data_IF_063590507168
#
_entry.id   IF_063590507168
#
_cell.length_a   1.000
_cell.length_b   1.000
_cell.length_c   1.000
_cell.angle_alpha   90.00
_cell.angle_beta   90.00
_cell.angle_gamma   90.00
#
_symmetry.space_group_name_H-M   'P 1'
#
loop_
_entity.id
_entity.type
_entity.pdbx_description
1 polymer ?
#
# COMPACT_ATOMS: atom_id res chain seq x y z
N UNK A 1 -82.18 35.84 -31.13
CA UNK A 1 -81.40 35.00 -29.70
C UNK A 1 -80.56 34.12 -30.28
N UNK A 2 -78.89 34.45 -30.84
CA UNK A 2 -78.07 33.36 -31.22
C UNK A 2 -77.14 33.30 -30.28
N UNK A 3 -77.22 32.07 -30.21
CA UNK A 3 -75.80 31.46 -29.08
C UNK A 3 -74.54 30.98 -30.54
N UNK A 4 -73.47 31.85 -30.11
CA UNK A 4 -72.49 31.57 -30.24
C UNK A 4 -71.26 30.59 -29.88
N UNK A 5 -71.20 29.60 -30.52
CA UNK A 5 -70.72 28.14 -29.81
C UNK A 5 -69.05 28.43 -30.13
N UNK A 6 -68.26 29.19 -29.32
CA UNK A 6 -66.56 29.18 -29.20
C UNK A 6 -66.23 27.48 -29.15
N UNK A 7 -65.10 27.31 -30.32
CA UNK A 7 -64.81 25.63 -30.23
C UNK A 7 -63.00 26.33 -30.36
N UNK A 8 -62.53 25.86 -29.48
CA UNK A 8 -61.37 26.02 -28.64
C UNK A 8 -60.36 24.84 -28.77
N UNK A 9 -59.55 25.27 -30.23
CA UNK A 9 -58.71 24.29 -30.40
C UNK A 9 -57.60 23.78 -29.37
N UNK A 10 -57.31 23.08 -28.75
CA UNK A 10 -55.94 22.58 -27.66
C UNK A 10 -55.03 21.77 -28.65
N UNK A 11 -53.99 23.25 -29.19
CA UNK A 11 -52.89 22.47 -29.72
C UNK A 11 -51.80 21.80 -28.27
N UNK A 12 -51.47 20.50 -28.80
CA UNK A 12 -50.42 19.88 -27.49
C UNK A 12 -49.33 20.04 -28.13
N UNK A 13 -48.94 20.43 -27.12
CA UNK A 13 -47.17 21.11 -27.63
C UNK A 13 -46.36 19.10 -26.78
N UNK A 14 -45.74 18.85 -27.69
CA UNK A 14 -45.09 17.65 -27.44
C UNK A 14 -43.85 18.18 -26.21
N UNK A 15 -44.03 17.55 -24.69
CA UNK A 15 -43.03 17.64 -23.97
C UNK A 15 -41.69 16.72 -24.35
N UNK A 16 -40.30 17.34 -24.44
CA UNK A 16 -39.32 16.27 -24.92
C UNK A 16 -39.12 16.42 -23.12
N UNK A 17 -38.74 15.09 -22.87
CA UNK A 17 -38.45 14.62 -20.95
C UNK A 17 -37.34 14.70 -21.54
N UNK A 18 -36.47 15.04 -20.15
CA UNK A 18 -35.04 15.17 -19.92
C UNK A 18 -34.55 14.09 -20.20
N UNK A 19 -33.32 14.44 -21.31
CA UNK A 19 -31.97 13.76 -21.90
C UNK A 19 -31.48 13.30 -20.37
N UNK A 20 -31.42 12.39 -20.12
CA UNK A 20 -30.51 11.43 -19.02
C UNK A 20 -29.23 11.76 -19.67
N UNK A 21 -28.36 12.92 -19.10
CA UNK A 21 -27.21 12.50 -19.21
C UNK A 21 -26.31 11.67 -18.22
N UNK A 22 -25.88 10.08 -19.04
CA UNK A 22 -25.28 8.77 -18.28
C UNK A 22 -23.91 9.61 -17.97
N UNK A 23 -23.78 9.63 -16.34
CA UNK A 23 -22.37 9.47 -15.98
C UNK A 23 -21.79 8.67 -16.23
N UNK A 24 -20.38 8.53 -16.54
CA UNK A 24 -19.46 7.37 -16.47
C UNK A 24 -19.75 6.33 -15.78
N UNK A 25 -19.85 5.46 -16.31
CA UNK A 25 -19.68 4.20 -15.22
C UNK A 25 -18.40 4.34 -14.76
N UNK A 26 -18.46 3.99 -13.48
CA UNK A 26 -16.89 3.69 -13.04
C UNK A 26 -16.74 2.15 -13.22
N UNK A 27 -17.09 1.71 -14.50
CA UNK A 27 -15.77 0.37 -14.69
C UNK A 27 -14.49 0.81 -15.98
N UNK A 28 -13.88 -0.07 -15.33
CA UNK A 28 -12.75 -0.28 -15.77
C UNK A 28 -11.36 0.26 -15.92
N UNK A 29 -11.18 0.84 -14.41
CA UNK A 29 -9.85 1.53 -14.51
C UNK A 29 -9.14 -0.12 -14.02
N UNK A 30 -8.38 -1.06 -14.87
CA UNK A 30 -8.00 -2.28 -14.59
C UNK A 30 -6.71 -1.51 -14.30
N UNK A 31 -6.39 -1.69 -13.07
CA UNK A 31 -5.15 -0.70 -12.26
C UNK A 31 -3.42 -1.28 -13.04
N UNK A 32 -3.54 -0.40 -14.18
CA UNK A 32 -1.68 -0.87 -14.67
C UNK A 32 -1.66 -1.19 -13.92
N UNK A 33 -0.80 -2.22 -13.98
CA UNK A 33 1.02 -2.38 -13.01
C UNK A 33 1.86 -1.30 -13.09
N UNK A 34 2.45 -0.60 -11.85
CA UNK A 34 3.08 0.15 -11.57
C UNK A 34 4.16 -0.36 -12.83
N UNK A 35 4.75 1.15 -13.62
CA UNK A 35 6.18 0.74 -14.00
C UNK A 35 7.23 0.86 -13.56
N UNK A 36 6.94 1.35 -12.41
CA UNK A 36 8.29 1.52 -11.55
C UNK A 36 8.47 1.37 -9.76
N UNK A 37 8.86 0.96 -9.12
CA UNK A 37 8.95 1.30 -7.52
C UNK A 37 8.74 2.69 -7.22
N UNK A 38 9.23 3.94 -8.02
CA UNK A 38 9.04 5.25 -7.45
C UNK A 38 7.85 5.91 -7.88
N UNK A 39 7.21 4.76 -8.53
CA UNK A 39 5.37 5.20 -9.16
C UNK A 39 4.62 5.23 -7.99
N UNK A 40 5.13 4.17 -6.99
CA UNK A 40 3.84 3.89 -5.88
C UNK A 40 3.54 5.22 -4.79
N UNK A 41 2.75 5.18 -4.83
CA UNK A 41 2.21 5.92 -3.41
C UNK A 41 1.31 5.30 -2.16
N UNK A 42 1.53 5.43 -1.10
CA UNK A 42 1.10 4.97 0.15
C UNK A 42 0.75 5.48 1.18
N UNK A 43 -0.09 5.57 1.90
CA UNK A 43 0.05 5.97 3.33
C UNK A 43 0.66 6.00 4.44
N UNK A 44 1.49 6.40 4.62
CA UNK A 44 2.45 6.28 5.91
C UNK A 44 1.40 5.62 7.01
N UNK A 45 2.10 5.27 8.33
CA UNK A 45 1.50 5.07 9.75
C UNK A 45 0.58 6.24 10.25
N UNK A 46 0.43 7.55 10.22
CA UNK A 46 0.11 8.54 10.03
C UNK A 46 -1.10 8.67 9.66
N UNK A 47 -1.33 8.12 8.47
CA UNK A 47 -2.41 8.36 7.52
C UNK A 47 -1.90 9.06 6.35
N UNK A 48 -1.10 9.23 6.66
CA UNK A 48 -0.46 10.63 5.95
C UNK A 48 0.32 10.12 4.00
N UNK A 49 -0.39 10.53 2.56
CA UNK A 49 0.53 9.83 2.04
C UNK A 49 1.85 10.16 1.73
N UNK A 50 2.36 8.71 1.48
CA UNK A 50 4.13 8.85 0.86
C UNK A 50 4.40 8.75 -0.39
N UNK A 51 4.94 9.62 -1.30
CA UNK A 51 5.23 8.88 -2.57
C UNK A 51 6.49 8.36 -2.47
N UNK A 52 6.72 7.15 -3.37
CA UNK A 52 8.12 6.32 -3.30
C UNK A 52 9.24 7.03 -4.03
N UNK A 53 8.87 7.86 -4.46
CA UNK A 53 9.92 9.37 -5.39
C UNK A 53 10.76 9.47 -4.09
N UNK A 54 10.99 9.67 -3.31
CA UNK A 54 11.23 10.59 -2.44
C UNK A 54 12.67 9.30 -1.35
N UNK A 55 12.41 7.99 -2.65
CA UNK A 55 13.31 6.80 -2.28
C UNK A 55 14.69 6.42 -3.24
N UNK A 56 14.78 7.97 -4.16
CA UNK A 56 15.51 8.04 -5.78
C UNK A 56 16.62 7.83 -5.02
N UNK A 57 17.59 6.99 -5.40
CA UNK A 57 18.91 6.79 -5.42
C UNK A 57 19.15 6.05 -3.82
N UNK A 58 18.24 5.51 -3.32
CA UNK A 58 18.65 4.60 -1.89
C UNK A 58 18.24 3.20 -2.32
N UNK A 59 19.09 2.70 -1.40
CA UNK A 59 18.67 1.20 -1.59
C UNK A 59 17.38 1.39 -0.71
N UNK A 60 16.42 0.08 -0.68
CA UNK A 60 15.28 0.14 0.06
C UNK A 60 14.88 -1.00 0.75
N UNK A 61 15.13 -1.61 1.86
CA UNK A 61 14.73 -2.42 2.44
C UNK A 61 13.09 -2.45 3.19
N UNK A 62 12.20 -3.55 1.97
CA UNK A 62 10.90 -3.43 2.84
C UNK A 62 10.34 -5.08 3.28
N UNK A 63 9.98 -4.41 4.70
CA UNK A 63 9.67 -5.91 5.78
C UNK A 63 8.32 -6.02 6.33
N UNK A 64 7.50 -6.85 5.73
CA UNK A 64 6.26 -6.79 6.63
C UNK A 64 6.56 -7.25 8.16
N UNK A 65 5.89 -6.79 8.71
CA UNK A 65 5.97 -6.72 10.00
C UNK A 65 4.84 -7.37 11.00
N UNK A 66 4.85 -7.58 12.40
CA UNK A 66 3.76 -7.74 13.19
C UNK A 66 4.27 -7.68 14.48
N UNK A 67 3.59 -6.94 15.38
CA UNK A 67 3.72 -7.20 16.65
C UNK A 67 3.71 -7.92 17.91
N UNK A 68 3.00 -9.18 17.64
CA UNK A 68 2.59 -10.70 18.30
C UNK A 68 3.36 -11.39 17.28
N UNK A 69 4.36 -11.50 17.08
CA UNK A 69 5.27 -12.63 16.70
C UNK A 69 6.22 -12.97 17.23
N UNK A 70 6.64 -14.46 16.98
CA UNK A 70 7.87 -14.88 17.88
C UNK A 70 9.47 -14.21 17.18
N UNK A 71 8.87 -13.50 15.98
CA UNK A 71 10.17 -12.42 15.05
C UNK A 71 10.04 -11.25 15.07
N UNK A 72 9.20 -10.52 15.97
CA UNK A 72 8.90 -9.41 16.21
C UNK A 72 10.12 -8.93 17.05
N UNK A 73 11.03 -9.43 17.84
CA UNK A 73 12.47 -8.71 18.18
C UNK A 73 13.56 -8.80 17.28
N UNK A 74 13.48 -9.26 15.72
CA UNK A 74 14.17 -8.54 14.91
C UNK A 74 13.39 -7.11 14.27
N UNK A 75 12.70 -6.35 14.79
CA UNK A 75 12.89 -5.12 15.28
C UNK A 75 14.04 -3.86 15.66
N UNK A 76 14.61 -4.79 16.43
CA UNK A 76 15.79 -4.47 16.73
C UNK A 76 17.25 -4.47 15.96
N UNK A 77 17.10 -5.97 15.15
CA UNK A 77 18.23 -5.12 14.55
C UNK A 77 17.88 -4.69 13.48
N UNK A 78 16.71 -4.53 12.89
CA UNK A 78 16.35 -3.64 12.00
C UNK A 78 16.78 -2.06 11.62
N UNK A 79 16.49 -1.39 13.51
CA UNK A 79 16.52 -0.20 13.63
C UNK A 79 18.27 0.07 13.92
N UNK A 80 19.10 -1.04 13.90
CA UNK A 80 20.03 -1.26 14.01
C UNK A 80 20.91 -1.30 13.21
N UNK A 81 20.37 -2.19 11.54
CA UNK A 81 20.26 -2.00 10.44
C UNK A 81 20.58 -0.26 9.78
N UNK A 82 19.28 0.68 9.92
CA UNK A 82 18.96 1.38 9.39
C UNK A 82 20.17 2.58 10.07
N UNK A 83 20.16 2.67 11.64
CA UNK A 83 21.02 4.02 12.37
C UNK A 83 22.45 3.54 11.61
N UNK A 84 22.71 2.25 11.22
CA UNK A 84 24.02 2.19 10.64
C UNK A 84 24.52 2.66 9.45
N UNK A 85 22.99 2.28 8.39
CA UNK A 85 23.33 2.49 6.91
C UNK A 85 22.23 3.55 6.50
N UNK A 86 21.95 4.41 7.03
CA UNK A 86 20.77 5.15 6.86
C UNK A 86 22.01 6.30 6.18
N UNK A 87 22.49 6.67 6.79
CA UNK A 87 24.09 7.33 6.21
C UNK A 87 24.64 7.05 5.05
N UNK A 88 24.47 6.33 4.29
CA UNK A 88 25.10 5.99 3.38
C UNK A 88 23.53 5.38 1.79
N UNK A 89 23.06 5.21 2.77
CA UNK A 89 21.78 5.24 1.60
C UNK A 89 20.82 4.79 1.60
N UNK A 90 20.73 3.55 2.80
CA UNK A 90 20.09 2.93 3.02
C UNK A 90 18.62 3.43 4.14
N UNK A 91 17.81 2.41 3.48
CA UNK A 91 16.18 2.62 3.99
C UNK A 91 15.86 1.79 4.14
N UNK A 92 15.11 1.58 5.53
CA UNK A 92 14.32 0.47 6.23
C UNK A 92 12.83 1.04 5.89
N UNK A 93 11.91 -0.37 5.53
CA UNK A 93 10.35 0.68 5.69
C UNK A 93 9.46 -0.97 5.41
N UNK A 94 8.93 -0.38 7.66
CA UNK A 94 7.92 -1.26 7.87
C UNK A 94 6.74 -1.48 7.12
N UNK A 95 6.47 -2.26 6.78
CA UNK A 95 4.62 -2.60 6.47
C UNK A 95 4.10 -3.29 7.58
N UNK A 96 3.52 -3.14 8.67
CA UNK A 96 2.05 -3.60 9.00
C UNK A 96 1.50 -4.49 8.17
N UNK A 97 1.22 -6.06 8.79
CA UNK A 97 0.40 -7.04 7.95
C UNK A 97 -0.38 -7.78 8.99
N UNK A 98 -1.65 -7.93 8.95
CA UNK A 98 -2.11 -8.79 9.80
C UNK A 98 -2.72 -10.07 8.86
N UNK A 99 -1.83 -10.88 8.20
CA UNK A 99 -2.35 -11.97 7.14
C UNK A 99 -2.11 -13.27 7.82
N UNK A 100 -1.03 -13.02 9.38
CA UNK A 100 -0.55 -14.06 9.61
C UNK A 100 -0.84 -14.71 10.91
N UNK A 101 -2.25 -15.59 11.11
CA UNK A 101 -2.63 -15.78 12.67
C UNK A 101 -3.00 -14.25 12.93
N UNK A 102 -3.16 -13.17 12.09
CA UNK A 102 -3.83 -12.19 13.00
C UNK A 102 -2.57 -11.59 14.34
N UNK A 103 -1.74 -11.91 13.86
CA UNK A 103 -0.61 -11.26 14.95
C UNK A 103 -0.32 -9.53 14.44
N UNK A 104 -0.84 -8.98 13.80
CA UNK A 104 -0.80 -7.63 13.91
C UNK A 104 -2.49 -6.42 13.96
N UNK A 105 -3.17 -7.46 15.36
CA UNK A 105 -4.50 -6.66 15.33
C UNK A 105 -4.93 -5.16 15.96
N UNK A 106 -3.68 -4.34 16.36
CA UNK A 106 -3.84 -3.52 16.75
C UNK A 106 -4.48 -2.01 15.41
N UNK A 107 -4.30 -1.00 15.94
CA UNK A 107 -4.41 0.20 15.02
C UNK A 107 -3.10 1.00 14.61
N UNK A 108 -2.86 1.34 13.95
CA UNK A 108 -2.09 1.98 12.82
C UNK A 108 -1.30 2.87 14.18
N UNK A 109 -2.42 3.52 15.07
CA UNK A 109 -1.31 4.43 15.95
C UNK A 109 -1.16 3.41 17.47
N UNK A 110 -1.93 2.09 17.76
CA UNK A 110 -1.08 1.24 18.52
C UNK A 110 0.12 0.56 17.73
N UNK A 111 0.34 0.56 17.02
CA UNK A 111 1.53 -0.27 15.97
C UNK A 111 2.40 0.89 16.53
N UNK A 112 2.38 2.09 15.97
CA UNK A 112 3.04 3.11 15.89
C UNK A 112 3.98 2.82 17.49
N UNK A 113 2.98 3.39 18.52
CA UNK A 113 3.29 3.25 19.97
C UNK A 113 4.09 2.26 19.99
N UNK A 114 3.38 1.07 19.77
CA UNK A 114 4.58 -0.29 20.13
C UNK A 114 6.09 -0.26 19.64
N UNK A 115 5.98 -0.07 18.15
CA UNK A 115 7.55 0.38 17.69
C UNK A 115 8.34 1.31 18.29
N UNK A 116 7.91 2.26 18.99
CA UNK A 116 8.42 3.29 19.36
C UNK A 116 8.83 3.50 20.34
N UNK A 117 8.14 2.72 21.35
CA UNK A 117 7.75 2.68 22.95
C UNK A 117 9.32 1.14 23.25
N UNK A 118 9.02 0.01 22.61
CA UNK A 118 9.59 -0.83 22.73
C UNK A 118 10.85 -1.15 22.15
N UNK A 119 10.94 -1.08 20.81
CA UNK A 119 11.74 -1.08 19.88
C UNK A 119 12.85 0.48 19.40
N UNK A 120 12.31 1.49 19.83
CA UNK A 120 12.79 2.50 19.55
C UNK A 120 13.14 2.94 17.61
N UNK A 121 11.73 2.38 17.08
CA UNK A 121 12.22 2.60 15.81
C UNK A 121 11.78 3.93 15.38
N UNK A 122 13.21 4.38 14.30
CA UNK A 122 12.96 5.29 13.53
C UNK A 122 12.88 5.21 12.06
N UNK A 123 13.06 4.33 11.64
CA UNK A 123 12.65 4.15 10.53
C UNK A 123 11.38 4.41 9.83
N UNK A 124 10.82 4.62 8.08
CA UNK A 124 9.78 4.75 7.94
C UNK A 124 8.77 3.41 8.35
N UNK A 125 7.22 3.69 8.92
CA UNK A 125 6.11 2.90 9.29
C UNK A 125 5.25 3.30 8.13
N UNK A 126 4.99 2.46 7.43
CA UNK A 126 3.40 2.52 6.77
C UNK A 126 1.89 2.23 6.99
N UNK A 127 1.33 2.67 6.80
CA UNK A 127 -0.34 2.57 7.39
C UNK A 127 -0.19 0.82 7.13
N UNK A 128 -0.70 0.02 7.85
CA UNK A 128 -1.61 -1.29 7.80
C UNK A 128 -1.86 -2.09 6.32
N UNK A 129 -1.24 -2.92 5.95
CA UNK A 129 -1.70 -3.22 4.67
C UNK A 129 -1.89 -4.67 4.46
N UNK A 130 -2.46 -5.47 3.35
CA UNK A 130 -2.60 -6.91 3.07
C UNK A 130 -1.50 -7.21 2.52
N UNK A 131 -0.60 -8.26 2.23
CA UNK A 131 0.41 -8.49 1.78
C UNK A 131 0.59 -10.20 1.00
N UNK A 132 -0.90 -10.79 1.42
CA UNK A 132 -1.24 -11.76 0.59
C UNK A 132 -2.81 -11.88 0.25
N UNK A 133 -3.44 -12.70 -0.41
CA UNK A 133 -4.75 -13.09 -1.45
C UNK A 133 -5.34 -12.02 -1.94
N UNK A 134 -6.77 -11.79 -1.94
CA UNK A 134 -7.20 -11.30 -3.00
C UNK A 134 -6.91 -9.62 -2.55
N UNK A 135 -7.00 -8.83 -0.92
CA UNK A 135 -6.36 -7.66 -1.02
C UNK A 135 -5.60 -7.18 -1.00
N UNK A 136 -4.14 -8.28 -1.31
CA UNK A 136 -2.99 -7.80 -1.58
C UNK A 136 -2.59 -6.26 -2.23
N UNK A 137 -1.73 -5.97 -1.67
CA UNK A 137 -1.35 -4.19 -2.08
C UNK A 137 -0.68 -4.54 -3.35
N UNK A 138 -0.71 -3.61 -4.14
CA UNK A 138 -0.27 -3.71 -5.34
C UNK A 138 1.23 -3.57 -5.13
N UNK A 139 1.84 -2.74 -4.36
CA UNK A 139 3.36 -2.74 -4.13
C UNK A 139 3.75 -4.04 -3.72
N UNK A 140 3.31 -4.92 -2.71
CA UNK A 140 3.55 -6.37 -2.71
C UNK A 140 3.13 -7.30 -3.82
N UNK A 141 2.17 -7.55 -4.65
CA UNK A 141 2.42 -7.96 -6.16
C UNK A 141 3.85 -7.38 -6.73
N UNK A 142 4.15 -6.48 -7.00
CA UNK A 142 5.25 -6.02 -7.70
C UNK A 142 6.12 -6.29 -6.95
N UNK A 143 6.39 -6.65 -5.73
CA UNK A 143 7.59 -7.03 -5.42
C UNK A 143 7.89 -8.50 -5.43
N UNK A 144 7.06 -9.16 -5.28
CA UNK A 144 6.63 -10.96 -5.84
C UNK A 144 6.98 -11.30 -7.18
N UNK A 145 6.90 -10.15 -8.12
CA UNK A 145 6.89 -10.36 -9.49
C UNK A 145 8.43 -10.19 -9.64
N UNK A 146 9.01 -9.04 -9.35
CA UNK A 146 10.19 -8.19 -9.12
C UNK A 146 11.03 -9.00 -8.66
N UNK A 147 11.07 -9.83 -7.64
CA UNK A 147 11.95 -11.24 -6.84
C UNK A 147 12.04 -12.19 -7.89
N UNK A 148 11.42 -12.70 -8.69
CA UNK A 148 11.61 -13.63 -9.42
C UNK A 148 10.77 -15.36 -9.42
N UNK A 149 10.46 -14.77 -7.78
CA UNK A 149 9.64 -15.57 -6.75
C UNK A 149 8.26 -15.92 -7.04
N UNK A 150 7.38 -16.51 -7.36
CA UNK A 150 5.71 -16.08 -7.87
C UNK A 150 5.06 -16.55 -5.89
N UNK A 151 5.30 -17.60 -5.65
CA UNK A 151 4.86 -17.85 -4.38
C UNK A 151 4.68 -16.64 -3.65
N UNK A 152 3.99 -16.80 -2.48
CA UNK A 152 3.23 -15.90 -1.67
C UNK A 152 4.01 -15.40 -0.41
N UNK A 153 3.72 -14.44 -0.01
CA UNK A 153 4.89 -14.05 1.50
C UNK A 153 4.39 -15.14 2.18
N UNK A 154 5.82 -15.65 3.26
CA UNK A 154 5.55 -17.02 3.69
C UNK A 154 5.17 -16.84 5.05
N UNK A 155 5.70 -15.51 5.77
CA UNK A 155 5.19 -15.14 7.30
C UNK A 155 5.90 -13.74 7.38
N UNK A 156 5.39 -13.55 8.64
CA UNK A 156 5.92 -11.74 9.38
C UNK A 156 7.44 -12.07 8.90
N UNK A 157 7.51 -10.84 8.49
CA UNK A 157 9.79 -10.50 8.49
C UNK A 157 9.93 -10.96 8.08
N UNK A 158 9.28 -11.44 6.11
CA UNK A 158 9.91 -11.86 5.25
C UNK A 158 10.02 -9.99 4.35
N UNK A 159 11.78 -10.29 4.08
CA UNK A 159 12.14 -8.79 3.23
C UNK A 159 12.25 -9.10 1.97
N UNK A 160 12.29 -7.49 1.32
CA UNK A 160 12.49 -7.66 -0.16
C UNK A 160 13.45 -6.39 -0.32
N UNK A 161 14.87 -6.21 -0.83
CA UNK A 161 15.81 -5.26 -1.14
C UNK A 161 15.66 -5.09 -2.73
N UNK A 162 15.40 -3.79 -2.85
CA UNK A 162 15.46 -2.44 -3.98
C UNK A 162 16.80 -2.01 -4.16
N UNK A 163 17.09 -1.90 -4.95
CA UNK A 163 18.29 -1.42 -5.49
C UNK A 163 18.13 0.17 -5.41
N UNK A 164 18.73 1.25 -5.78
CA UNK A 164 19.34 2.66 -6.06
C UNK A 164 18.60 2.76 -7.15
N UNK A 165 18.06 1.41 -8.33
CA UNK A 165 17.50 1.98 -10.08
C UNK A 165 15.87 1.75 -9.37
N UNK A 166 15.61 0.91 -8.47
CA UNK A 166 14.31 1.03 -7.90
C UNK A 166 14.16 -0.50 -8.52
N UNK A 167 15.01 -1.88 -9.04
CA UNK A 167 14.85 -3.38 -8.86
C UNK A 167 14.70 -3.73 -7.69
N UNK A 168 13.63 -4.60 -7.80
CA UNK A 168 13.81 -5.89 -6.82
C UNK A 168 14.94 -6.89 -7.13
N UNK A 169 15.92 -6.93 -6.21
CA UNK A 169 17.51 -7.37 -6.38
C UNK A 169 17.89 -9.08 -5.39
N UNK A 170 16.45 -8.87 -4.00
CA UNK A 170 16.47 -9.89 -3.21
C UNK A 170 14.98 -10.04 -2.59
N UNK A 171 14.76 -11.31 -2.00
CA UNK A 171 13.84 -11.43 -1.26
C UNK A 171 14.14 -12.53 -0.39
N UNK A 172 14.45 -11.98 0.97
CA UNK A 172 14.40 -13.10 1.96
C UNK A 172 13.83 -13.52 2.99
N UNK A 173 14.14 -14.92 3.24
CA UNK A 173 12.74 -15.26 4.18
C UNK A 173 12.53 -14.77 5.68
N UNK A 174 11.74 -14.80 5.99
CA UNK A 174 11.29 -14.69 7.46
C UNK A 174 12.34 -14.51 8.82
N UNK A 175 13.08 -15.66 8.42
CA UNK A 175 14.19 -16.12 9.80
C UNK A 175 15.08 -15.36 9.34
N UNK A 176 15.80 -15.11 8.58
CA UNK A 176 17.21 -14.33 7.87
C UNK A 176 17.27 -13.37 8.78
N UNK A 177 17.63 -12.74 9.87
CA UNK A 177 18.20 -11.89 10.52
C UNK A 177 18.64 -10.71 9.82
N UNK A 178 18.40 -9.42 10.30
CA UNK A 178 18.70 -8.07 9.57
C UNK A 178 20.46 -8.10 9.72
N UNK A 179 20.95 -8.17 10.73
CA UNK A 179 22.04 -8.99 10.89
C UNK A 179 22.94 -9.43 9.83
N UNK A 180 22.47 -10.66 9.24
CA UNK A 180 22.68 -11.10 8.30
C UNK A 180 22.75 -10.48 7.04
N UNK A 181 22.24 -9.33 6.57
CA UNK A 181 22.07 -8.36 5.51
C UNK A 181 22.82 -7.33 5.33
N UNK A 182 24.32 -7.34 6.47
CA UNK A 182 25.55 -6.28 6.90
C UNK A 182 26.37 -6.56 5.39
#
# INVERSE_FOLDING_TARGET
MTTILLVAAAMAIPQEGPKHSGSPSHADQKATKPASFYSFRMDDIDGKPLAFNKFRGKTVLIVNVASRCGLTPQYEGLESLYQKYRGKGLVVVGFPANNFNGQEPGTNEEIKQFCTSKYNVSFPMMSKVSVNGENRAPLYQWLIEGSGRNEDIEWNFAKFLVDKHGNVVARFAPQVKPTALE
#
